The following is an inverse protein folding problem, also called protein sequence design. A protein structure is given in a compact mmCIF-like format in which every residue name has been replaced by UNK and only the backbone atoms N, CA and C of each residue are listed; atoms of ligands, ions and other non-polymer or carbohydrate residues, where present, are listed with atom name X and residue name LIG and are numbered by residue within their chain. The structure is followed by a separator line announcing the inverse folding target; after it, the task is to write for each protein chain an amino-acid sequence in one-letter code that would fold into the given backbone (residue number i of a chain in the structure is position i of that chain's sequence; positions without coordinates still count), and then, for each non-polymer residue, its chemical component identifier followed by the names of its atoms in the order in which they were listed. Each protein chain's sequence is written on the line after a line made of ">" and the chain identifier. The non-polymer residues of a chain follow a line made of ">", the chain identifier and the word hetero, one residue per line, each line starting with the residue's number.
data_IF_888587596975
#
_entry.id   IF_888587596975
#
_cell.length_a   1.000
_cell.length_b   1.000
_cell.length_c   1.000
_cell.angle_alpha   90.00
_cell.angle_beta   90.00
_cell.angle_gamma   90.00
#
_symmetry.space_group_name_H-M   'P 1'
#
loop_
_entity.id
_entity.type
_entity.pdbx_description
1 polymer ?
#
# COMPACT_ATOMS: atom_id res chain seq x y z
N UNK A 1 5.75 -12.37 -20.87
CA UNK A 1 4.61 -12.67 -20.41
C UNK A 1 4.77 -10.85 -18.66
N UNK A 2 4.46 -9.86 -19.15
CA UNK A 2 5.14 -8.86 -18.04
C UNK A 2 3.84 -9.35 -16.66
N UNK A 3 4.19 -10.17 -15.62
CA UNK A 3 3.40 -10.05 -14.18
C UNK A 3 3.09 -9.29 -13.49
N UNK A 4 2.01 -8.02 -13.71
CA UNK A 4 1.89 -6.93 -12.92
C UNK A 4 0.67 -7.68 -11.93
N UNK A 5 1.34 -7.40 -10.44
CA UNK A 5 0.49 -7.67 -9.23
C UNK A 5 0.20 -6.49 -8.30
N UNK A 6 -1.08 -6.54 -8.00
CA UNK A 6 -1.63 -5.20 -7.45
C UNK A 6 -2.52 -5.32 -6.27
N UNK A 7 -2.01 -4.74 -5.43
CA UNK A 7 -2.87 -4.82 -4.39
C UNK A 7 -3.04 -3.53 -3.92
N UNK A 8 -4.81 -3.58 -3.11
CA UNK A 8 -5.28 -2.23 -2.40
C UNK A 8 -4.25 -1.71 -1.25
N UNK A 9 -4.16 -0.25 -1.00
CA UNK A 9 -3.27 -0.13 0.07
C UNK A 9 -4.25 1.24 0.50
N UNK A 10 -3.70 1.48 1.88
CA UNK A 10 -4.72 2.74 2.98
C UNK A 10 -3.87 3.35 3.04
N UNK A 11 -3.93 4.64 2.41
CA UNK A 11 -3.39 5.78 3.17
C UNK A 11 -3.74 6.35 3.80
N UNK A 12 -3.31 6.47 5.02
CA UNK A 12 -3.89 7.87 6.57
C UNK A 12 -3.04 8.48 7.08
N UNK A 13 -3.53 10.02 6.33
CA UNK A 13 -2.54 11.03 7.07
C UNK A 13 -2.67 11.14 8.84
N UNK A 14 -1.32 11.33 9.00
CA UNK A 14 -1.06 11.55 10.83
C UNK A 14 -0.40 13.19 10.25
N UNK A 15 -0.44 13.56 11.71
CA UNK A 15 0.18 14.84 12.11
C UNK A 15 1.43 13.96 13.10
N UNK A 16 2.70 14.68 12.81
CA UNK A 16 3.56 14.33 13.40
C UNK A 16 4.62 15.22 13.58
N UNK A 17 4.56 15.94 15.15
CA UNK A 17 5.17 17.12 15.42
C UNK A 17 4.61 18.12 14.73
N UNK A 18 4.92 18.96 13.87
CA UNK A 18 5.21 20.05 13.03
C UNK A 18 4.85 19.15 11.20
N UNK A 19 5.13 18.67 11.08
CA UNK A 19 5.00 17.65 9.79
C UNK A 19 3.89 16.49 9.73
N UNK A 20 2.94 16.52 8.19
CA UNK A 20 2.46 16.08 8.08
C UNK A 20 3.04 14.86 7.24
N UNK A 21 2.63 13.83 7.70
CA UNK A 21 3.23 12.28 7.11
C UNK A 21 1.71 11.52 6.42
N UNK A 22 2.01 10.71 5.96
CA UNK A 22 0.87 10.06 4.70
C UNK A 22 1.15 8.66 4.94
N UNK A 23 1.09 7.66 6.20
CA UNK A 23 1.15 6.43 6.39
C UNK A 23 0.36 5.81 5.25
N UNK A 24 0.97 4.43 5.26
CA UNK A 24 0.43 3.83 4.28
C UNK A 24 0.35 2.48 4.46
N UNK A 25 -0.94 1.33 4.82
CA UNK A 25 -0.44 -0.01 5.02
C UNK A 25 -0.95 -0.74 3.70
N UNK A 26 -0.72 -1.96 3.75
CA UNK A 26 -1.41 -3.40 3.08
C UNK A 26 -2.49 -4.01 3.68
N UNK A 27 -3.82 -3.81 3.70
CA UNK A 27 -4.72 -4.92 4.69
C UNK A 27 -4.56 -6.02 4.52
N UNK A 28 -4.25 -6.27 3.21
CA UNK A 28 -4.61 -8.05 2.84
C UNK A 28 -2.91 -8.12 2.95
N UNK A 29 -2.04 -7.87 2.90
CA UNK A 29 -0.49 -7.64 3.02
C UNK A 29 0.17 -7.78 4.57
N UNK A 30 1.32 -8.70 4.87
CA UNK A 30 1.78 -8.44 6.19
C UNK A 30 1.18 -6.99 6.81
N UNK A 31 1.80 -6.82 8.11
CA UNK A 31 1.56 -6.11 9.03
C UNK A 31 3.15 -4.70 8.58
N UNK A 32 3.64 -4.81 7.70
CA UNK A 32 4.14 -4.13 6.90
C UNK A 32 3.94 -2.97 6.63
N UNK A 33 4.25 -1.84 7.10
CA UNK A 33 3.68 -0.35 6.72
C UNK A 33 4.79 0.29 6.15
N UNK A 34 4.37 1.83 5.51
CA UNK A 34 5.62 2.68 5.10
C UNK A 34 4.95 3.80 5.10
N UNK A 35 5.74 4.91 4.69
CA UNK A 35 5.22 6.95 4.67
C UNK A 35 5.79 7.38 4.10
N UNK A 36 5.67 8.81 3.75
CA UNK A 36 6.12 9.68 3.04
C UNK A 36 5.63 11.17 3.71
N UNK A 37 6.33 12.20 3.28
CA UNK A 37 6.08 13.43 3.89
C UNK A 37 4.96 14.28 2.74
N UNK A 38 4.80 13.22 1.57
CA UNK A 38 3.65 13.83 0.68
C UNK A 38 2.98 12.47 0.04
N UNK A 39 1.74 12.70 -0.69
CA UNK A 39 1.11 11.61 -0.85
C UNK A 39 2.19 10.99 -1.96
N UNK A 40 2.75 11.45 -3.32
CA UNK A 40 3.65 10.81 -4.20
C UNK A 40 4.70 10.12 -3.73
N UNK A 41 5.24 11.02 -2.43
CA UNK A 41 6.56 9.68 -1.86
C UNK A 41 6.20 8.65 -1.02
N UNK A 42 4.78 8.67 -0.31
CA UNK A 42 4.35 7.56 0.31
C UNK A 42 3.94 6.36 -0.53
N UNK A 43 3.08 6.98 -1.97
CA UNK A 43 3.13 5.74 -2.92
C UNK A 43 4.32 5.26 -3.84
N UNK A 44 5.36 5.88 -3.54
CA UNK A 44 6.53 5.37 -4.55
C UNK A 44 7.09 4.15 -3.28
N UNK A 45 7.28 5.04 -1.61
CA UNK A 45 7.80 4.03 -1.19
C UNK A 45 6.80 2.90 -0.81
N UNK A 46 5.44 2.35 -1.15
CA UNK A 46 4.67 1.72 -0.94
C UNK A 46 4.83 0.85 -2.13
N UNK A 47 5.28 1.48 -3.61
CA UNK A 47 5.58 0.49 -4.58
C UNK A 47 6.94 -0.24 -3.92
N UNK A 48 7.59 0.12 -3.39
CA UNK A 48 8.52 -0.31 -3.09
C UNK A 48 8.30 -1.46 -2.18
N UNK A 49 7.77 -1.00 -1.33
CA UNK A 49 7.26 -1.84 0.28
C UNK A 49 6.75 -3.01 -0.65
N UNK A 50 5.70 -3.09 -1.41
CA UNK A 50 5.14 -4.25 -2.58
C UNK A 50 5.82 -4.62 -3.07
N UNK A 51 7.10 -4.21 -4.28
CA UNK A 51 7.71 -5.42 -4.12
C UNK A 51 8.53 -5.84 -3.75
N UNK A 52 9.04 -6.10 -2.38
CA UNK A 52 9.62 -5.88 -1.97
C UNK A 52 8.92 -7.27 -0.62
N UNK A 53 7.79 -7.49 -0.28
CA UNK A 53 6.99 -8.06 0.20
C UNK A 53 6.50 -9.28 -0.94
N UNK A 54 6.30 -8.74 -2.35
CA UNK A 54 5.78 -9.78 -3.14
C UNK A 54 7.37 -10.90 -3.49
N UNK A 55 8.27 -10.61 -3.37
CA UNK A 55 9.71 -11.28 -3.62
C UNK A 55 9.88 -12.12 -2.07
N UNK A 56 9.37 -11.65 -1.09
CA UNK A 56 9.36 -13.17 -0.05
C UNK A 56 8.05 -13.96 0.02
N UNK A 57 6.84 -13.25 -0.36
CA UNK A 57 5.44 -14.24 -0.57
C UNK A 57 6.22 -15.57 -0.93
N UNK A 58 5.87 -16.38 -0.26
CA UNK A 58 5.69 -18.12 -1.17
C UNK A 58 4.05 -18.32 -1.53
N UNK A 59 2.96 -17.53 -0.96
CA UNK A 59 1.70 -17.62 -1.70
C UNK A 59 0.98 -16.51 -1.53
N UNK A 60 0.79 -15.79 -2.60
CA UNK A 60 -0.31 -14.48 -2.10
C UNK A 60 -1.67 -14.51 -1.67
N UNK A 61 -1.86 -13.51 -1.33
CA UNK A 61 -3.36 -13.70 -0.06
C UNK A 61 -4.42 -12.87 -1.29
N UNK A 62 -5.32 -13.57 -0.71
CA UNK A 62 -6.28 -12.86 -1.28
C UNK A 62 -6.84 -11.43 -1.38
N UNK A 63 -6.89 -10.49 -2.49
CA UNK A 63 -6.71 -9.07 -2.33
C UNK A 63 -8.16 -8.51 -1.85
N UNK A 64 -8.42 -8.01 -0.94
CA UNK A 64 -10.26 -7.40 -0.43
C UNK A 64 -10.49 -6.24 -1.77
N UNK A 65 -11.70 -5.95 -1.77
CA UNK A 65 -12.26 -4.98 -2.73
C UNK A 65 -12.24 -3.60 -2.30
N UNK A 66 -11.78 -2.76 -3.15
CA UNK A 66 -11.81 -1.24 -3.02
C UNK A 66 -13.42 -0.71 -2.52
N UNK A 67 -14.19 -1.37 -2.48
CA UNK A 67 -15.71 -0.93 -1.77
C UNK A 67 -15.85 -0.87 -0.34
N UNK A 68 -15.10 -2.69 0.15
CA UNK A 68 -14.86 -3.17 1.74
C UNK A 68 -14.12 -1.91 2.43
N UNK A 69 -12.65 -1.90 1.25
CA UNK A 69 -11.95 -1.06 2.25
C UNK A 69 -12.37 0.54 2.52
N UNK A 70 -12.98 1.36 1.40
CA UNK A 70 -13.17 2.69 1.54
C UNK A 70 -14.70 3.00 2.70
N UNK A 71 -15.28 1.51 2.89
CA UNK A 71 -16.30 1.51 3.87
C UNK A 71 -15.64 1.54 5.23
N UNK A 72 -14.82 0.60 5.56
CA UNK A 72 -13.57 0.43 6.63
C UNK A 72 -12.63 1.51 6.72
N UNK A 73 -12.38 1.83 6.19
CA UNK A 73 -11.61 3.79 6.44
C UNK A 73 -12.14 4.81 5.43
N UNK A 74 -13.57 5.11 6.34
CA UNK A 74 -14.19 6.51 5.36
C UNK A 74 -13.18 7.87 5.42
N UNK A 75 -11.94 7.76 6.44
CA UNK A 75 -11.57 8.80 6.64
C UNK A 75 -9.94 8.88 5.51
N UNK A 76 -9.73 7.91 5.16
CA UNK A 76 -8.36 7.39 4.40
C UNK A 76 -8.70 7.31 2.55
N UNK A 77 -7.19 7.45 1.92
CA UNK A 77 -7.30 7.30 0.87
C UNK A 77 -6.87 5.80 0.46
N UNK A 78 -7.87 5.17 -0.14
CA UNK A 78 -7.65 3.78 -0.55
C UNK A 78 -7.30 3.50 -2.32
N UNK A 79 -6.16 3.01 -2.29
CA UNK A 79 -5.81 3.37 -4.01
C UNK A 79 -5.00 1.85 -4.10
N UNK A 80 -5.00 1.77 -5.19
CA UNK A 80 -4.58 0.51 -6.04
C UNK A 80 -2.80 0.53 -6.08
N UNK A 81 -1.94 -0.47 -5.70
CA UNK A 81 -0.82 0.00 -6.10
C UNK A 81 -0.18 -1.38 -6.98
N UNK A 82 0.38 -0.87 -7.80
CA UNK A 82 0.62 -1.65 -8.91
C UNK A 82 2.26 -2.46 -9.07
N UNK A 83 2.84 -3.55 -8.73
CA UNK A 83 4.19 -3.32 -9.01
C UNK A 83 4.23 -4.32 -10.52
N UNK A 84 5.48 -4.06 -11.34
CA UNK A 84 5.83 -5.47 -12.06
C UNK A 84 7.11 -5.77 -11.28
N UNK A 85 6.53 -7.67 -11.61
CA UNK A 85 7.79 -8.54 -10.91
C UNK A 85 8.77 -8.64 -12.26
N UNK A 86 10.02 -8.26 -11.82
CA UNK A 86 10.96 -8.63 -12.90
C UNK A 86 11.39 -10.21 -12.25
N UNK A 87 11.32 -10.71 -13.15
CA UNK A 87 11.75 -12.13 -12.96
C UNK A 87 13.39 -11.95 -12.92
#
# INVERSE_FOLDING_TARGET
>A
MTDTITYPAVLSRSEMDENILYNVTFPDLSSANTYGMNIRDARSNAETLLSLLLNDLKHFPESSSLIDLQKHYPNSIVSLITVKRQH
#
